data_IF_903389399576
#
_entry.id   IF_903389399576
#
_cell.length_a   1.000
_cell.length_b   1.000
_cell.length_c   1.000
_cell.angle_alpha   90.00
_cell.angle_beta   90.00
_cell.angle_gamma   90.00
#
_symmetry.space_group_name_H-M   'P 1'
#
loop_
_entity.id
_entity.type
_entity.pdbx_description
1 polymer ?
#
# COMPACT_ATOMS: atom_id res chain seq x y z
N UNK A 1 9.16 18.98 -42.51
CA UNK A 1 10.89 18.84 -41.32
C UNK A 1 10.15 18.05 -40.48
N UNK A 2 10.33 16.66 -40.34
CA UNK A 2 9.58 16.03 -38.93
C UNK A 2 10.46 16.20 -37.64
N UNK A 3 10.71 16.57 -36.68
CA UNK A 3 11.43 16.29 -35.57
C UNK A 3 10.75 15.48 -34.94
N UNK A 4 12.13 14.57 -34.80
CA UNK A 4 12.13 13.23 -33.70
C UNK A 4 12.50 13.77 -32.33
N UNK A 5 11.45 13.64 -31.75
CA UNK A 5 11.03 13.60 -30.84
C UNK A 5 11.60 12.97 -29.82
N UNK A 6 12.80 12.71 -29.39
CA UNK A 6 13.14 12.06 -28.48
C UNK A 6 12.21 10.99 -27.44
N UNK A 7 12.58 10.06 -27.53
CA UNK A 7 11.37 9.18 -26.43
C UNK A 7 12.36 8.91 -25.26
N UNK A 8 11.95 9.79 -24.21
CA UNK A 8 12.23 9.84 -22.96
C UNK A 8 11.63 9.05 -22.38
N UNK A 9 11.81 7.70 -21.47
CA UNK A 9 11.11 6.84 -21.05
C UNK A 9 11.45 7.32 -19.14
N UNK A 10 10.70 7.45 -18.45
CA UNK A 10 10.79 7.79 -16.74
C UNK A 10 11.20 6.92 -16.00
N UNK A 11 12.06 7.88 -15.71
CA UNK A 11 13.17 6.72 -14.50
C UNK A 11 12.22 5.75 -13.45
N UNK A 12 12.66 4.58 -14.04
CA UNK A 12 11.77 3.52 -13.71
C UNK A 12 12.46 3.12 -12.10
N UNK A 13 12.35 4.08 -11.19
CA UNK A 13 13.55 3.54 -9.89
C UNK A 13 12.41 3.95 -8.41
N UNK A 14 11.39 3.75 -8.57
CA UNK A 14 10.61 3.74 -7.10
C UNK A 14 10.09 2.86 -6.58
N UNK A 15 9.91 1.64 -7.02
CA UNK A 15 9.40 0.40 -6.61
C UNK A 15 11.16 -0.45 -6.25
N UNK A 16 12.41 -0.21 -6.76
CA UNK A 16 13.69 -1.05 -6.40
C UNK A 16 14.01 -0.05 -5.60
N UNK A 17 13.98 1.08 -5.04
CA UNK A 17 14.74 1.97 -4.13
C UNK A 17 14.62 0.81 -2.69
N UNK A 18 15.76 1.34 -1.78
CA UNK A 18 15.69 0.60 -0.44
C UNK A 18 14.70 1.07 0.30
N UNK A 19 14.38 2.41 0.10
CA UNK A 19 13.24 3.25 1.38
C UNK A 19 12.18 2.41 0.77
N UNK A 20 11.39 2.16 -0.48
CA UNK A 20 10.25 1.60 -0.83
C UNK A 20 10.18 0.36 -0.02
N UNK A 21 11.04 -0.39 -0.46
CA UNK A 21 11.19 -1.74 0.39
C UNK A 21 10.78 -1.65 1.97
N UNK A 22 11.67 -0.94 2.54
CA UNK A 22 11.54 -0.76 4.17
C UNK A 22 10.20 -0.37 4.72
N UNK A 23 9.56 0.93 3.80
CA UNK A 23 8.11 1.25 3.81
C UNK A 23 7.05 -0.10 3.71
N UNK A 24 7.22 -0.96 2.70
CA UNK A 24 6.47 -1.85 2.31
C UNK A 24 6.35 -3.09 3.22
N UNK A 25 7.99 -3.38 3.93
CA UNK A 25 8.30 -4.57 4.95
C UNK A 25 7.47 -3.91 6.31
N UNK A 26 7.25 -2.45 6.67
CA UNK A 26 7.04 -1.79 7.68
C UNK A 26 5.45 -2.42 7.64
N UNK A 27 4.97 -2.03 6.49
CA UNK A 27 3.86 -1.89 5.97
C UNK A 27 2.75 -3.70 6.62
N UNK A 28 3.66 -4.45 5.74
CA UNK A 28 3.51 -5.99 6.73
C UNK A 28 3.68 -6.32 7.83
N UNK A 29 4.44 -6.04 8.39
CA UNK A 29 4.99 -5.94 9.92
C UNK A 29 3.75 -5.29 10.64
N UNK A 30 3.49 -4.36 10.55
CA UNK A 30 2.02 -3.45 11.05
C UNK A 30 1.03 -4.37 11.13
N UNK A 31 0.68 -4.00 10.31
CA UNK A 31 -0.63 -5.59 9.62
C UNK A 31 -0.51 -6.98 10.46
N UNK A 32 0.29 -7.51 10.27
CA UNK A 32 0.75 -8.68 10.66
C UNK A 32 0.46 -8.45 12.53
N UNK A 33 1.19 -7.83 12.94
CA UNK A 33 0.91 -7.40 14.48
C UNK A 33 -0.22 -7.01 14.23
N UNK A 34 -1.14 -5.89 13.80
CA UNK A 34 -2.58 -5.78 14.59
C UNK A 34 -3.44 -6.96 14.03
N UNK A 35 -3.63 -7.98 12.86
CA UNK A 35 -4.41 -9.03 12.64
C UNK A 35 -3.94 -10.23 13.79
N UNK A 36 -2.89 -10.19 14.25
CA UNK A 36 -2.55 -11.04 15.11
C UNK A 36 -2.95 -10.92 16.59
N UNK A 37 -3.26 -9.57 17.17
CA UNK A 37 -4.04 -8.73 17.85
C UNK A 37 -5.37 -9.12 18.14
N UNK A 38 -5.90 -9.03 17.08
CA UNK A 38 -7.59 -8.56 16.47
C UNK A 38 -7.93 -10.37 16.61
N UNK A 39 -7.25 -11.17 15.65
CA UNK A 39 -7.37 -12.79 15.94
C UNK A 39 -7.46 -13.37 17.42
N UNK A 40 -6.50 -12.76 18.37
CA UNK A 40 -6.20 -13.18 19.64
C UNK A 40 -7.64 -12.92 20.35
N UNK A 41 -8.28 -11.91 20.45
CA UNK A 41 -9.36 -10.83 20.91
C UNK A 41 -10.42 -11.43 20.38
N UNK A 42 -10.90 -11.84 18.82
CA UNK A 42 -12.52 -11.69 18.15
C UNK A 42 -12.30 -13.53 17.94
N UNK A 43 -11.09 -14.49 17.47
CA UNK A 43 -11.18 -15.53 17.56
C UNK A 43 -11.67 -16.11 15.91
N UNK A 44 -11.49 -15.55 15.28
CA UNK A 44 -11.98 -15.67 13.59
C UNK A 44 -11.39 -14.66 13.14
N UNK A 45 -11.02 -15.31 11.44
CA UNK A 45 -9.81 -14.93 10.53
C UNK A 45 -11.22 -14.99 9.26
N UNK A 46 -11.39 -14.25 8.70
CA UNK A 46 -12.01 -13.72 7.32
C UNK A 46 -11.09 -14.16 6.29
N UNK A 47 -11.62 -14.67 4.91
CA UNK A 47 -10.80 -15.02 3.82
C UNK A 47 -10.32 -13.77 3.56
N UNK A 48 -8.68 -13.88 3.43
CA UNK A 48 -8.11 -12.57 2.43
C UNK A 48 -7.86 -11.55 3.16
N UNK A 49 -7.86 -11.19 4.53
CA UNK A 49 -7.59 -10.22 5.30
C UNK A 49 -5.87 -9.99 5.63
N UNK A 50 -6.01 -8.51 5.02
CA UNK A 50 -4.34 -7.77 4.79
C UNK A 50 -3.37 -8.22 3.91
N UNK A 51 -4.80 -8.47 2.61
CA UNK A 51 -3.82 -8.73 1.40
C UNK A 51 -3.60 -7.58 1.17
N UNK A 52 -2.27 -7.37 0.23
CA UNK A 52 -1.91 -5.94 -0.14
C UNK A 52 -1.80 -5.86 -2.05
N UNK A 53 -2.13 -4.96 -2.49
CA UNK A 53 -1.79 -4.68 -4.19
C UNK A 53 -1.14 -3.92 -4.22
N UNK A 54 -0.56 -3.98 -5.22
CA UNK A 54 0.13 -2.69 -5.43
C UNK A 54 0.25 -2.14 -7.06
N UNK A 55 -0.76 -1.07 -7.31
CA UNK A 55 -1.07 -0.32 -8.93
C UNK A 55 0.30 0.32 -8.91
N UNK A 56 1.00 -0.28 -10.02
CA UNK A 56 1.73 0.37 -10.90
C UNK A 56 0.88 1.43 -12.16
N UNK A 57 1.71 2.59 -12.16
CA UNK A 57 0.83 3.31 -13.45
C UNK A 57 0.92 2.80 -14.66
N UNK A 58 -0.02 2.78 -15.18
CA UNK A 58 -0.43 1.91 -16.62
C UNK A 58 0.48 2.99 -17.61
N UNK A 59 1.14 2.16 -18.47
CA UNK A 59 2.49 2.17 -19.37
C UNK A 59 2.03 3.18 -20.33
N UNK A 60 0.94 3.84 -20.36
CA UNK A 60 0.59 4.61 -21.54
C UNK A 60 0.18 6.07 -21.09
N UNK A 61 -0.23 6.18 -19.91
CA UNK A 61 0.04 7.64 -18.90
C UNK A 61 0.41 7.78 -18.09
N UNK A 62 1.47 7.18 -17.81
CA UNK A 62 3.07 7.79 -17.01
C UNK A 62 3.90 8.71 -17.82
N UNK A 63 3.59 9.41 -18.98
CA UNK A 63 4.68 9.96 -20.14
C UNK A 63 4.52 11.39 -19.12
N UNK A 64 2.82 11.75 -18.93
CA UNK A 64 2.55 13.09 -18.03
C UNK A 64 2.45 13.23 -16.35
N UNK A 65 2.68 12.39 -15.78
CA UNK A 65 1.79 12.51 -14.41
C UNK A 65 3.00 11.96 -13.58
N UNK A 66 3.14 12.82 -12.23
CA UNK A 66 3.96 12.25 -11.06
C UNK A 66 3.45 11.10 -10.11
N UNK A 67 3.09 10.23 -11.06
CA UNK A 67 2.13 9.26 -10.24
C UNK A 67 3.23 7.94 -9.99
N UNK A 68 2.76 7.79 -8.85
CA UNK A 68 3.67 7.02 -7.52
C UNK A 68 3.04 5.52 -7.88
N UNK A 69 3.51 4.90 -7.18
CA UNK A 69 2.49 2.98 -6.96
C UNK A 69 1.60 3.22 -6.07
N UNK A 70 0.09 3.18 -6.29
CA UNK A 70 -0.78 2.76 -5.44
C UNK A 70 -0.39 1.52 -4.50
N UNK A 71 -1.26 1.67 -3.58
CA UNK A 71 -1.67 0.52 -2.90
C UNK A 71 -2.95 0.53 -2.26
N UNK A 72 -3.40 -1.41 -2.36
CA UNK A 72 -4.80 -1.74 -2.32
C UNK A 72 -4.42 -2.09 -1.57
N UNK A 73 -5.57 -2.09 -0.39
CA UNK A 73 -5.65 -3.40 1.39
C UNK A 73 -6.94 -3.74 1.87
N UNK A 74 -6.58 -5.07 1.62
CA UNK A 74 -8.16 -5.40 1.64
C UNK A 74 -7.98 -6.22 3.60
N UNK A 75 -9.13 -5.24 4.04
CA UNK A 75 -9.36 -5.25 5.41
C UNK A 75 -11.05 -5.37 6.00
N UNK A 76 -11.43 -6.25 6.58
CA UNK A 76 -12.60 -6.19 7.21
C UNK A 76 -12.58 -5.86 8.70
N UNK A 77 -11.25 -5.99 9.22
CA UNK A 77 -10.70 -6.09 10.31
C UNK A 77 -10.93 -4.01 10.84
N UNK A 78 -10.14 -3.74 10.04
CA UNK A 78 -9.65 -2.32 9.87
C UNK A 78 -10.56 -1.41 8.54
N UNK A 79 -10.58 -0.23 9.67
CA UNK A 79 -11.33 0.65 8.87
C UNK A 79 -12.37 0.51 8.69
N UNK A 80 -13.18 1.64 8.06
CA UNK A 80 -15.08 1.42 7.63
C UNK A 80 -15.39 1.16 6.51
N UNK A 81 -14.77 0.40 5.73
CA UNK A 81 -14.54 -0.24 4.21
C UNK A 81 -14.00 -1.74 4.12
N UNK A 82 -13.69 -2.17 2.84
CA UNK A 82 -13.31 -3.71 2.76
C UNK A 82 -11.88 -4.00 2.17
N UNK A 83 -11.95 -2.58 1.16
CA UNK A 83 -10.55 -2.32 0.62
C UNK A 83 -10.68 -0.67 0.86
N UNK A 84 -9.16 -0.57 1.03
CA UNK A 84 -8.95 0.67 1.23
C UNK A 84 -7.58 1.26 0.15
N UNK A 85 -7.92 1.78 -0.57
CA UNK A 85 -6.94 2.65 -1.84
C UNK A 85 -6.46 3.57 -1.52
N UNK A 86 -5.08 3.63 -2.08
CA UNK A 86 -3.94 4.80 -1.53
C UNK A 86 -3.17 5.23 -2.77
N UNK A 87 -2.83 6.33 -2.95
CA UNK A 87 -2.36 7.00 -4.04
C UNK A 87 -0.84 6.45 -4.40
N UNK A 88 -0.46 6.38 -2.52
CA UNK A 88 0.98 5.86 -2.47
C UNK A 88 1.32 4.99 -1.52
N UNK A 89 2.82 4.50 -1.01
CA UNK A 89 3.29 3.80 0.23
C UNK A 89 3.32 4.51 1.19
N UNK A 90 3.35 5.92 1.23
CA UNK A 90 3.58 6.84 2.12
C UNK A 90 2.14 7.05 3.08
N UNK A 91 1.13 6.90 1.90
CA UNK A 91 -0.57 7.10 2.73
C UNK A 91 -0.73 6.27 3.37
N UNK A 92 -0.57 4.98 2.76
CA UNK A 92 -0.64 3.61 2.79
C UNK A 92 -0.55 3.18 4.26
N UNK A 93 1.22 3.58 4.70
CA UNK A 93 1.67 3.32 5.97
C UNK A 93 0.90 4.11 6.68
N UNK A 94 0.90 5.46 6.73
CA UNK A 94 0.29 6.19 7.12
C UNK A 94 -0.91 6.06 8.00
N UNK A 95 -1.77 5.27 7.17
CA UNK A 95 -3.19 4.86 7.33
C UNK A 95 -3.13 3.41 8.30
N UNK A 96 -2.46 2.56 8.14
CA UNK A 96 -1.86 1.36 8.61
C UNK A 96 -1.31 1.52 10.18
N UNK A 97 -0.29 2.60 10.37
CA UNK A 97 0.17 2.86 11.24
C UNK A 97 -1.03 3.48 12.71
N UNK A 98 -2.32 4.08 11.99
CA UNK A 98 -3.35 4.78 13.08
C UNK A 98 -4.25 3.06 13.25
N UNK A 99 -4.43 2.49 12.34
CA UNK A 99 -4.81 0.89 12.39
C UNK A 99 -4.34 0.45 13.36
N UNK A 100 -3.20 -0.09 12.91
CA UNK A 100 -2.02 -0.71 14.37
C UNK A 100 -2.35 -0.09 15.61
N UNK A 101 -2.47 1.30 15.66
CA UNK A 101 -1.89 2.01 17.48
C UNK A 101 -3.72 1.68 17.55
N UNK A 102 -4.35 1.82 16.83
CA UNK A 102 -6.04 1.89 17.57
C UNK A 102 -6.44 0.44 18.05
N UNK A 103 -6.25 -0.70 17.28
CA UNK A 103 -6.01 -2.50 17.67
C UNK A 103 -5.20 -2.29 18.35
N UNK A 104 -3.66 -2.02 18.88
CA UNK A 104 -2.91 -2.44 19.81
C UNK A 104 -3.90 -1.49 21.16
N UNK A 105 -4.57 -0.87 21.28
CA UNK A 105 -5.17 -0.07 22.77
C UNK A 105 -6.38 -0.49 22.41
N UNK A 106 -6.81 -2.01 22.28
CA UNK A 106 -8.04 -2.78 22.45
C UNK A 106 -7.85 -3.61 23.51
N UNK A 107 -8.58 -3.70 25.01
CA UNK A 107 -8.87 -4.64 25.56
C UNK A 107 -8.84 -6.15 25.11
#
# INVERSE_FOLDING_TARGET
>A
MHKKGGFVLPASGEFSSSEFQRDFATLQQLLAEAYQHNLARDGHCKSSEGTISLHFPEFFWSFNSDKRIGVEIFSYCFGGGRTHDFDTIDAALDQVREWHRDEMTQE
#
